data_IF_542154322562
#
_entry.id   IF_542154322562
#
_cell.length_a   1.000
_cell.length_b   1.000
_cell.length_c   1.000
_cell.angle_alpha   90.00
_cell.angle_beta   90.00
_cell.angle_gamma   90.00
#
_symmetry.space_group_name_H-M   'P 1'
#
loop_
_entity.id
_entity.type
_entity.pdbx_description
1 polymer ?
#
# COMPACT_ATOMS: atom_id res chain seq x y z
N UNK A 1 -1.50 23.07 -18.12
CA UNK A 1 -1.69 22.61 -19.41
C UNK A 1 -2.87 21.98 -18.29
N UNK A 2 -3.99 21.90 -18.57
CA UNK A 2 -4.78 20.37 -18.12
C UNK A 2 -4.41 19.43 -18.58
N UNK A 3 -3.83 18.28 -18.21
CA UNK A 3 -3.77 16.66 -18.98
C UNK A 3 -5.24 16.68 -19.40
N UNK A 4 -5.49 16.50 -20.63
CA UNK A 4 -6.37 15.95 -20.88
C UNK A 4 -6.98 14.39 -20.36
N UNK A 5 -7.32 14.02 -19.70
CA UNK A 5 -7.97 12.74 -19.40
C UNK A 5 -8.78 11.83 -20.27
N UNK A 6 -8.38 10.73 -20.55
CA UNK A 6 -9.38 10.21 -21.31
C UNK A 6 -10.24 9.07 -20.33
N UNK A 7 -11.34 9.78 -20.47
CA UNK A 7 -12.86 9.62 -19.33
C UNK A 7 -12.80 7.94 -18.88
N UNK A 8 -12.78 7.61 -20.56
CA UNK A 8 -13.04 5.84 -20.59
C UNK A 8 -12.39 4.66 -19.85
N UNK A 9 -10.54 5.43 -19.38
CA UNK A 9 -9.09 4.59 -19.45
C UNK A 9 -9.48 5.05 -17.30
N UNK A 10 -9.80 6.22 -17.08
CA UNK A 10 -9.96 6.37 -16.05
C UNK A 10 -10.98 5.73 -14.89
N UNK A 11 -12.26 5.11 -15.63
CA UNK A 11 -13.47 4.72 -15.10
C UNK A 11 -13.10 3.33 -15.22
N UNK A 12 -12.30 2.79 -15.98
CA UNK A 12 -11.47 1.36 -16.20
C UNK A 12 -10.97 1.20 -14.94
N UNK A 13 -9.87 2.04 -14.98
CA UNK A 13 -9.08 2.31 -13.34
C UNK A 13 -9.74 2.26 -12.18
N UNK A 14 -10.56 3.04 -11.89
CA UNK A 14 -11.32 2.99 -10.66
C UNK A 14 -12.41 1.79 -10.79
N UNK A 15 -12.63 1.09 -11.55
CA UNK A 15 -13.21 -0.28 -11.19
C UNK A 15 -11.85 -0.96 -10.77
N UNK A 16 -10.77 -1.35 -11.28
CA UNK A 16 -10.06 -2.70 -10.83
C UNK A 16 -9.64 -1.78 -9.26
N UNK A 17 -9.51 -0.63 -8.99
CA UNK A 17 -8.96 -0.17 -7.51
C UNK A 17 -10.04 -0.68 -6.97
N UNK A 18 -11.28 -0.96 -6.80
CA UNK A 18 -12.39 -1.82 -6.20
C UNK A 18 -11.58 -2.65 -5.09
N UNK A 19 -10.98 -3.35 -6.45
CA UNK A 19 -10.23 -5.19 -6.38
C UNK A 19 -9.25 -5.32 -5.66
N UNK A 20 -9.07 -3.91 -5.03
CA UNK A 20 -7.51 -4.03 -4.07
C UNK A 20 -7.86 -4.03 -2.64
N UNK A 21 -9.00 -4.45 -1.98
CA UNK A 21 -9.09 -4.65 -0.97
C UNK A 21 -9.41 -5.92 -1.15
N UNK A 22 -9.19 -6.95 -0.32
CA UNK A 22 -8.98 -8.44 -0.52
C UNK A 22 -10.46 -8.79 0.01
N UNK A 23 -11.01 -8.06 0.53
CA UNK A 23 -12.45 -9.22 1.87
C UNK A 23 -13.34 -9.11 1.20
N UNK A 24 -13.62 -8.23 -0.64
CA UNK A 24 -14.83 -7.75 -1.03
C UNK A 24 -14.95 -8.43 -2.14
N UNK A 25 -16.35 -9.42 -2.18
CA UNK A 25 -16.82 -9.58 -3.30
C UNK A 25 -17.58 -8.99 -4.13
N UNK A 26 -17.64 -8.21 -5.65
CA UNK A 26 -17.95 -7.18 -6.04
C UNK A 26 -19.29 -7.89 -7.20
N UNK A 27 -20.26 -7.54 -7.05
CA UNK A 27 -21.31 -8.30 -7.91
C UNK A 27 -21.33 -6.44 -8.89
N UNK A 28 -21.74 -6.44 -10.01
CA UNK A 28 -22.59 -6.01 -11.14
C UNK A 28 -23.14 -4.46 -10.30
N UNK A 29 -24.00 -4.78 -9.72
CA UNK A 29 -24.96 -4.10 -8.84
C UNK A 29 -24.40 -3.27 -7.55
N UNK A 30 -23.42 -3.93 -6.92
CA UNK A 30 -22.94 -3.30 -5.80
C UNK A 30 -21.23 -2.51 -6.07
N UNK A 31 -20.89 -2.91 -8.01
CA UNK A 31 -19.96 -1.49 -8.14
C UNK A 31 -20.83 -0.48 -8.54
N UNK A 32 -21.49 -0.50 -9.18
CA UNK A 32 -22.66 0.57 -9.61
C UNK A 32 -22.58 1.39 -8.51
N UNK A 33 -23.24 0.91 -7.34
CA UNK A 33 -24.01 1.81 -6.16
C UNK A 33 -22.60 2.31 -5.74
N UNK A 34 -21.40 1.52 -5.53
CA UNK A 34 -20.23 2.18 -5.14
C UNK A 34 -19.47 3.23 -5.65
N UNK A 35 -19.47 3.12 -7.27
CA UNK A 35 -18.77 4.04 -8.21
C UNK A 35 -19.57 5.25 -8.67
N UNK A 36 -20.73 5.46 -8.39
CA UNK A 36 -21.63 6.15 -8.47
C UNK A 36 -21.70 6.45 -9.89
N UNK A 37 -21.69 5.09 -10.83
CA UNK A 37 -21.54 6.01 -12.38
C UNK A 37 -23.05 5.07 -12.87
N UNK A 38 -23.35 5.62 -14.32
CA UNK A 38 -24.57 4.92 -14.80
C UNK A 38 -24.00 3.37 -15.26
N UNK A 39 -25.19 2.37 -15.00
CA UNK A 39 -25.11 0.96 -14.89
C UNK A 39 -24.67 0.69 -16.44
N UNK A 40 -24.99 1.49 -17.67
CA UNK A 40 -24.49 1.05 -18.31
C UNK A 40 -22.83 1.10 -18.88
N UNK A 41 -22.39 2.21 -18.45
CA UNK A 41 -21.00 2.57 -18.49
C UNK A 41 -19.73 1.27 -17.77
N UNK A 42 -20.45 0.86 -16.20
CA UNK A 42 -19.99 0.21 -15.26
C UNK A 42 -20.06 -1.41 -16.28
N UNK A 43 -21.33 -1.58 -16.70
CA UNK A 43 -21.20 -2.88 -17.36
C UNK A 43 -20.40 -3.01 -18.29
N UNK A 44 -19.96 -2.14 -19.34
CA UNK A 44 -19.50 -1.85 -20.73
C UNK A 44 -18.04 -2.10 -19.96
N UNK A 45 -17.49 -1.73 -19.23
CA UNK A 45 -16.24 -1.29 -18.42
C UNK A 45 -15.74 -3.07 -17.85
N UNK A 46 -16.65 -3.37 -16.95
CA UNK A 46 -16.41 -4.82 -16.46
C UNK A 46 -16.50 -5.96 -17.59
N UNK A 47 -17.09 -5.35 -18.45
CA UNK A 47 -17.18 -6.88 -19.97
C UNK A 47 -15.97 -6.79 -20.43
N UNK A 48 -15.43 -5.37 -21.09
CA UNK A 48 -14.30 -5.53 -21.35
C UNK A 48 -12.87 -5.47 -20.29
N UNK A 49 -13.29 -5.53 -19.19
CA UNK A 49 -12.08 -6.08 -18.76
C UNK A 49 -12.25 -7.98 -18.34
N UNK A 50 -13.14 -7.92 -18.01
CA UNK A 50 -13.48 -9.81 -17.97
C UNK A 50 -12.95 -10.36 -19.07
N UNK A 51 -13.76 -10.23 -20.78
CA UNK A 51 -13.08 -10.34 -22.14
C UNK A 51 -11.64 -10.28 -22.07
N UNK A 52 -10.54 -9.36 -21.38
CA UNK A 52 -9.37 -9.16 -21.71
C UNK A 52 -8.70 -10.05 -20.73
N UNK A 53 -9.32 -10.61 -19.72
CA UNK A 53 -9.16 -11.55 -18.49
C UNK A 53 -8.12 -10.60 -17.70
N UNK A 54 -8.51 -9.24 -17.25
CA UNK A 54 -8.36 -8.27 -15.91
C UNK A 54 -9.35 -8.98 -15.18
N UNK A 55 -10.69 -9.04 -15.19
CA UNK A 55 -11.30 -9.37 -13.90
C UNK A 55 -12.26 -10.94 -14.84
N UNK A 56 -12.72 -11.78 -13.83
CA UNK A 56 -13.24 -13.19 -14.10
C UNK A 56 -14.43 -13.04 -13.10
N UNK A 57 -15.48 -13.44 -14.20
CA UNK A 57 -16.54 -13.65 -13.44
C UNK A 57 -17.02 -15.16 -12.69
N UNK A 58 -17.47 -14.88 -11.93
CA UNK A 58 -18.06 -16.82 -10.97
C UNK A 58 -18.92 -16.76 -11.85
N UNK A 59 -19.51 -17.55 -12.15
CA UNK A 59 -20.77 -18.16 -13.20
C UNK A 59 -22.25 -18.36 -12.23
N UNK A 60 -21.38 -18.52 -11.13
CA UNK A 60 -22.95 -19.11 -10.04
C UNK A 60 -23.49 -17.82 -9.32
N UNK A 61 -21.99 -17.16 -8.58
CA UNK A 61 -22.17 -16.21 -7.37
C UNK A 61 -23.00 -14.29 -8.57
N UNK A 62 -22.25 -14.69 -9.72
CA UNK A 62 -22.13 -13.31 -10.65
C UNK A 62 -21.66 -12.12 -10.01
N UNK A 63 -20.51 -12.68 -8.92
CA UNK A 63 -19.64 -11.91 -8.40
C UNK A 63 -18.37 -11.82 -9.69
N UNK A 64 -17.59 -10.52 -9.29
CA UNK A 64 -16.15 -10.40 -10.22
C UNK A 64 -14.63 -10.50 -8.93
N UNK A 65 -13.75 -11.19 -9.29
CA UNK A 65 -12.63 -10.82 -9.02
C UNK A 65 -11.16 -10.73 -9.56
N UNK A 66 -10.60 -10.35 -9.49
CA UNK A 66 -9.04 -9.98 -10.10
C UNK A 66 -8.95 -11.33 -11.19
N UNK A 67 -8.52 -10.98 -12.05
CA UNK A 67 -7.81 -11.79 -13.30
C UNK A 67 -6.31 -12.22 -13.33
N UNK A 68 -6.13 -13.37 -14.10
CA UNK A 68 -4.77 -13.64 -14.02
C UNK A 68 -3.80 -12.91 -14.53
N UNK A 69 -4.30 -11.87 -15.66
CA UNK A 69 -3.41 -10.80 -16.50
C UNK A 69 -2.92 -9.78 -15.51
N UNK A 70 -3.28 -9.85 -14.59
CA UNK A 70 -2.97 -8.62 -13.22
C UNK A 70 -1.65 -8.99 -12.71
N UNK A 71 -1.62 -10.63 -12.27
CA UNK A 71 -0.44 -11.10 -12.05
C UNK A 71 0.71 -11.70 -12.80
N UNK A 72 -0.02 -11.26 -14.21
CA UNK A 72 1.70 -10.88 -15.61
C UNK A 72 1.63 -10.05 -15.06
N UNK A 73 1.21 -9.19 -14.83
CA UNK A 73 2.10 -7.84 -14.64
C UNK A 73 2.46 -7.27 -13.53
N UNK A 74 2.04 -7.56 -12.59
CA UNK A 74 2.43 -7.40 -11.13
C UNK A 74 4.05 -8.22 -10.93
N UNK A 75 3.97 -9.69 -11.77
CA UNK A 75 5.42 -10.81 -11.63
C UNK A 75 6.52 -9.77 -12.79
N UNK A 76 6.17 -8.93 -13.46
CA UNK A 76 7.33 -7.97 -14.48
C UNK A 76 7.70 -6.73 -13.22
N UNK A 77 6.75 -6.16 -12.38
CA UNK A 77 7.23 -5.40 -11.52
C UNK A 77 8.35 -6.18 -10.88
N UNK A 78 8.09 -7.20 -10.04
CA UNK A 78 8.57 -7.77 -9.19
C UNK A 78 10.00 -8.19 -9.70
N UNK A 79 10.13 -8.78 -10.73
CA UNK A 79 11.58 -9.33 -11.20
C UNK A 79 11.97 -8.04 -11.68
N UNK A 80 11.77 -6.92 -12.31
CA UNK A 80 12.11 -5.94 -12.69
C UNK A 80 12.73 -4.95 -11.68
N UNK A 81 12.40 -5.04 -10.51
CA UNK A 81 12.52 -4.08 -9.36
C UNK A 81 14.42 -4.90 -9.09
N UNK A 82 14.97 -3.80 -9.11
CA UNK A 82 16.51 -3.34 -9.02
C UNK A 82 16.23 -3.48 -7.70
N UNK A 83 15.45 -2.72 -7.09
CA UNK A 83 15.51 -2.32 -5.49
C UNK A 83 15.35 -3.50 -5.09
N UNK A 84 13.99 -4.45 -4.98
CA UNK A 84 14.19 -5.69 -4.55
C UNK A 84 14.89 -6.62 -5.07
N UNK A 85 15.80 -7.37 -5.63
CA UNK A 85 17.17 -7.84 -6.44
C UNK A 85 17.82 -7.56 -5.31
N UNK A 86 18.25 -6.53 -5.27
CA UNK A 86 19.62 -6.17 -4.41
C UNK A 86 19.45 -5.94 -3.12
N UNK A 87 18.06 -5.99 -2.44
CA UNK A 87 17.66 -5.94 -1.34
C UNK A 87 17.57 -7.29 -0.54
N UNK A 88 16.77 -7.91 -1.06
CA UNK A 88 16.70 -9.02 -0.97
C UNK A 88 17.78 -10.01 0.12
N UNK A 89 18.88 -10.39 -0.21
CA UNK A 89 20.24 -11.28 0.37
C UNK A 89 20.18 -10.60 1.59
N UNK A 90 20.05 -9.06 1.74
CA UNK A 90 20.54 -8.15 2.89
C UNK A 90 19.07 -8.66 3.81
N UNK A 91 18.11 -8.24 3.42
CA UNK A 91 16.75 -8.95 4.30
C UNK A 91 16.66 -10.04 5.28
N UNK A 92 17.51 -11.27 4.03
CA UNK A 92 17.68 -12.14 5.39
C UNK A 92 18.51 -12.23 5.38
N UNK A 93 19.28 -12.01 5.54
CA UNK A 93 20.81 -12.01 6.58
C UNK A 93 20.27 -11.24 8.15
N UNK A 94 19.42 -9.87 7.49
CA UNK A 94 19.20 -9.01 8.96
C UNK A 94 17.94 -10.41 9.48
N UNK A 95 16.88 -10.44 8.72
CA UNK A 95 16.08 -12.31 9.89
C UNK A 95 16.57 -13.34 9.97
N UNK A 96 17.94 -13.35 9.76
CA UNK A 96 18.43 -14.51 10.22
C UNK A 96 19.21 -13.69 11.84
N UNK A 97 19.72 -12.80 11.64
CA UNK A 97 20.11 -11.91 12.88
C UNK A 97 19.31 -12.04 13.47
N UNK A 98 18.28 -10.84 13.35
CA UNK A 98 17.31 -10.75 14.24
C UNK A 98 15.83 -11.30 14.85
N UNK A 99 15.58 -12.76 14.16
CA UNK A 99 14.99 -13.76 14.03
C UNK A 99 13.54 -13.20 13.97
N UNK A 100 13.88 -11.89 13.43
CA UNK A 100 12.05 -11.18 12.98
C UNK A 100 11.17 -10.99 11.99
N UNK A 101 10.36 -11.06 11.45
CA UNK A 101 9.62 -10.68 10.12
C UNK A 101 10.59 -9.61 9.75
N UNK A 102 11.17 -9.20 8.68
CA UNK A 102 12.00 -8.04 8.05
C UNK A 102 10.67 -7.45 6.45
N UNK A 103 10.36 -6.62 6.30
CA UNK A 103 9.64 -6.13 5.18
C UNK A 103 10.09 -4.87 4.85
N UNK A 104 10.45 -5.22 3.25
CA UNK A 104 10.76 -3.89 2.24
C UNK A 104 9.65 -3.29 1.81
N UNK A 105 9.62 -1.77 2.15
CA UNK A 105 8.55 -0.93 1.36
C UNK A 105 8.64 0.30 0.83
N UNK A 106 8.40 1.01 0.03
CA UNK A 106 8.20 2.15 -1.15
C UNK A 106 7.17 2.79 -0.69
N UNK A 107 7.54 4.27 -0.26
CA UNK A 107 6.82 5.17 -0.64
C UNK A 107 5.14 5.38 -1.50
N UNK A 108 4.48 5.58 -1.82
CA UNK A 108 4.13 5.76 -2.60
C UNK A 108 2.51 7.04 -2.39
N UNK A 109 3.01 7.97 -2.95
CA UNK A 109 1.83 9.08 -2.36
C UNK A 109 1.93 8.99 -0.99
N UNK A 110 0.84 8.61 -0.33
CA UNK A 110 0.74 8.84 1.28
C UNK A 110 1.01 7.49 2.45
N UNK A 111 0.92 6.32 1.22
CA UNK A 111 0.73 4.89 2.24
C UNK A 111 2.30 4.26 1.55
N UNK A 112 2.44 3.54 2.44
CA UNK A 112 3.81 2.39 2.05
C UNK A 112 3.16 1.26 1.27
N UNK A 113 3.75 0.92 0.61
CA UNK A 113 3.86 -0.25 -0.32
C UNK A 113 4.86 -1.58 0.60
N UNK A 114 4.51 -2.56 0.71
CA UNK A 114 5.24 -3.56 0.92
C UNK A 114 5.75 -4.40 -0.37
N UNK A 115 6.69 -4.12 -0.70
CA UNK A 115 7.68 -4.61 -1.70
C UNK A 115 8.17 -6.17 -1.88
N UNK A 116 8.46 -6.21 -0.43
CA UNK A 116 9.19 -7.71 -0.39
C UNK A 116 9.22 -8.15 1.33
N UNK A 117 9.23 -9.28 1.83
CA UNK A 117 8.84 -9.58 3.03
C UNK A 117 9.55 -10.78 3.29
N UNK A 118 10.58 -10.82 4.38
CA UNK A 118 11.15 -12.40 4.49
C UNK A 118 10.29 -12.57 6.18
N UNK A 119 9.77 -13.96 5.83
CA UNK A 119 9.56 -14.01 7.10
C UNK A 119 9.81 -14.94 8.33
N UNK A 120 9.71 -14.91 9.23
CA UNK A 120 10.28 -15.57 10.41
C UNK A 120 9.44 -16.51 11.29
N UNK A 121 9.82 -17.76 11.40
CA UNK A 121 9.43 -18.95 12.17
C UNK A 121 8.63 -18.89 13.49
N UNK A 122 8.90 -17.69 13.82
CA UNK A 122 7.72 -17.24 15.04
C UNK A 122 6.28 -17.17 15.03
N UNK A 123 5.37 -17.57 16.02
CA UNK A 123 4.20 -17.26 16.24
C UNK A 123 3.51 -16.02 16.12
N UNK A 124 4.82 -14.96 15.76
CA UNK A 124 4.04 -13.69 15.89
C UNK A 124 4.14 -13.10 14.05
N UNK A 125 2.88 -13.33 13.77
CA UNK A 125 3.19 -13.16 11.71
C UNK A 125 2.29 -11.56 12.02
N UNK A 126 3.44 -10.91 11.84
CA UNK A 126 3.18 -9.53 11.04
C UNK A 126 2.08 -9.75 9.77
N UNK A 127 0.42 -9.67 10.01
CA UNK A 127 -0.33 -9.92 8.52
C UNK A 127 0.39 -8.93 7.59
N UNK A 128 1.63 -8.07 7.53
CA UNK A 128 2.08 -7.85 6.12
C UNK A 128 2.18 -8.50 5.07
N UNK A 129 1.59 -8.45 3.82
CA UNK A 129 1.89 -8.73 2.40
C UNK A 129 2.16 -8.28 1.44
N UNK A 130 3.05 -8.96 0.43
CA UNK A 130 3.84 -8.01 -0.77
C UNK A 130 2.67 -7.75 -1.57
N UNK A 131 2.55 -6.64 -1.88
CA UNK A 131 1.85 -5.65 -2.54
C UNK A 131 0.26 -4.97 -1.58
N UNK A 132 0.51 -5.72 -0.26
CA UNK A 132 -0.25 -4.41 0.55
C UNK A 132 0.34 -3.39 0.85
N UNK A 133 -1.02 -2.10 1.85
CA UNK A 133 -0.34 -1.16 1.78
C UNK A 133 -0.47 -0.74 3.31
N UNK A 134 0.08 0.69 3.66
CA UNK A 134 -0.32 0.78 5.15
C UNK A 134 -0.01 2.55 5.32
N UNK A 135 -0.95 3.35 5.45
CA UNK A 135 -0.94 4.96 6.07
C UNK A 135 0.76 4.90 6.41
N UNK A 136 1.22 5.99 6.05
CA UNK A 136 2.80 6.18 6.22
C UNK A 136 2.57 6.82 7.62
N UNK A 137 2.12 7.04 8.50
CA UNK A 137 2.11 8.07 9.72
C UNK A 137 1.94 7.29 10.72
N UNK A 138 0.97 6.08 10.52
CA UNK A 138 0.83 5.11 11.46
C UNK A 138 2.40 3.94 11.34
N UNK A 139 3.05 3.80 10.66
CA UNK A 139 3.66 2.41 10.49
C UNK A 139 5.51 3.17 10.27
N UNK A 140 6.37 1.78 11.29
CA UNK A 140 7.43 2.42 11.22
C UNK A 140 8.52 3.10 10.16
N UNK A 141 8.02 2.23 9.12
CA UNK A 141 8.78 2.56 7.73
C UNK A 141 8.35 3.95 6.88
N UNK A 142 7.24 4.17 7.13
CA UNK A 142 6.64 4.66 6.66
C UNK A 142 6.79 6.73 7.45
N UNK A 143 7.16 6.29 8.44
CA UNK A 143 7.60 7.52 9.52
C UNK A 143 8.96 7.79 8.89
N UNK A 144 10.28 6.54 8.87
CA UNK A 144 11.32 6.52 8.32
C UNK A 144 11.47 7.47 6.97
N UNK A 145 10.86 7.26 5.80
CA UNK A 145 10.69 7.14 5.02
C UNK A 145 10.48 8.97 4.87
N UNK A 146 8.90 9.55 5.44
CA UNK A 146 8.90 10.90 5.85
C UNK A 146 9.80 11.55 6.41
N UNK A 147 10.53 11.27 7.30
CA UNK A 147 11.62 12.25 7.74
C UNK A 147 12.79 12.66 7.28
N UNK A 148 12.79 12.04 5.93
CA UNK A 148 13.61 12.51 4.92
C UNK A 148 13.40 13.19 3.77
N UNK A 149 12.04 13.49 3.56
CA UNK A 149 11.19 13.98 2.85
C UNK A 149 11.45 15.66 2.94
N UNK A 150 10.83 16.52 1.90
CA UNK A 150 11.23 17.97 1.94
C UNK A 150 10.19 18.50 2.57
N UNK A 151 10.12 19.60 3.28
CA UNK A 151 8.93 20.12 4.40
C UNK A 151 7.67 20.24 3.38
N UNK A 152 7.99 20.83 2.34
CA UNK A 152 6.36 21.13 1.08
C UNK A 152 5.81 19.37 0.91
N UNK A 153 6.41 18.39 1.06
CA UNK A 153 6.18 16.81 0.94
C UNK A 153 5.31 16.63 1.77
N UNK A 154 5.89 16.64 3.43
CA UNK A 154 5.81 16.51 4.70
C UNK A 154 4.12 17.68 5.00
N UNK A 155 4.03 18.70 4.63
CA UNK A 155 3.08 19.41 4.36
C UNK A 155 1.75 19.40 3.44
N UNK A 156 2.02 18.65 2.57
CA UNK A 156 1.35 18.33 1.72
C UNK A 156 0.87 16.86 2.39
N UNK A 157 1.27 16.45 2.99
CA UNK A 157 0.76 14.89 3.39
C UNK A 157 0.19 15.25 4.59
N UNK A 158 0.29 15.83 5.47
CA UNK A 158 -0.71 16.44 6.39
C UNK A 158 -1.61 17.26 5.98
N UNK A 159 -1.29 17.95 5.03
CA UNK A 159 -2.68 18.64 4.93
C UNK A 159 -3.94 18.44 3.81
N UNK A 160 -3.74 17.04 3.19
CA UNK A 160 -4.64 16.30 2.43
C UNK A 160 -5.16 15.63 3.09
N UNK A 161 -5.12 15.14 4.51
CA UNK A 161 -5.74 14.33 4.87
C UNK A 161 -6.80 14.87 5.55
N UNK A 162 -7.78 14.49 5.55
CA UNK A 162 -8.86 14.49 5.96
C UNK A 162 -8.42 13.95 7.59
N UNK A 163 -8.25 13.91 8.49
CA UNK A 163 -7.51 13.24 9.61
C UNK A 163 -6.65 12.10 9.28
N UNK A 164 -5.81 12.59 10.18
CA UNK A 164 -5.23 10.90 10.38
C UNK A 164 -5.81 9.97 10.91
N UNK A 165 -6.46 9.04 9.92
CA UNK A 165 -7.21 8.56 10.99
C UNK A 165 -6.70 7.04 12.21
N UNK A 166 -7.54 7.33 13.72
CA UNK A 166 -7.09 5.94 14.52
C UNK A 166 -7.02 4.94 13.82
N UNK A 167 -5.72 4.19 13.65
CA UNK A 167 -6.28 2.59 13.72
C UNK A 167 -6.14 1.95 15.03
N UNK A 168 -5.51 2.58 15.94
CA UNK A 168 -5.64 2.45 17.29
C UNK A 168 -5.55 3.42 18.09
N UNK A 169 -5.71 2.92 19.37
CA UNK A 169 -5.83 4.24 20.36
C UNK A 169 -4.08 4.83 21.04
N UNK A 170 -2.94 4.35 19.83
CA UNK A 170 -1.91 4.89 20.31
C UNK A 170 -1.64 5.54 18.58
N UNK A 171 -2.16 5.03 17.65
CA UNK A 171 -1.50 6.09 16.02
C UNK A 171 -2.33 7.73 16.44
N UNK A 172 -0.89 7.85 15.54
CA UNK A 172 -0.92 9.11 15.96
C UNK A 172 -1.55 9.97 14.80
N UNK A 173 -2.30 10.85 15.55
CA UNK A 173 -3.51 11.78 15.18
C UNK A 173 -3.39 13.41 15.19
N UNK A 174 -2.54 13.73 15.53
CA UNK A 174 -2.07 15.26 15.26
C UNK A 174 -0.61 15.57 14.48
N UNK A 175 -0.34 16.79 13.75
CA UNK A 175 0.01 17.52 12.49
C UNK A 175 1.72 17.47 13.75
N UNK A 176 1.37 18.15 14.81
CA UNK A 176 2.78 18.10 15.75
C UNK A 176 3.00 17.26 16.30
N UNK A 177 2.07 16.24 16.62
CA UNK A 177 3.13 14.81 17.02
C UNK A 177 3.69 14.82 15.81
N UNK A 178 2.94 14.02 14.47
CA UNK A 178 3.73 13.56 13.79
C UNK A 178 5.13 14.49 13.22
N UNK A 179 5.13 15.47 13.23
CA UNK A 179 6.32 15.94 13.14
C UNK A 179 7.69 16.08 13.86
N UNK A 180 6.78 15.90 15.47
CA UNK A 180 8.05 16.11 16.21
C UNK A 180 8.55 14.42 16.23
N UNK A 181 7.91 13.19 15.85
CA UNK A 181 8.17 12.06 15.66
C UNK A 181 8.84 12.09 14.30
N UNK A 182 8.69 12.75 13.28
CA UNK A 182 9.94 12.83 11.81
C UNK A 182 11.17 13.55 12.24
N UNK A 183 10.95 14.46 13.26
CA UNK A 183 12.44 14.95 13.32
C UNK A 183 13.00 14.17 14.31
N UNK A 184 12.52 13.47 15.34
CA UNK A 184 13.46 12.24 15.97
C UNK A 184 14.09 11.26 15.30
N UNK A 185 12.80 11.24 14.43
CA UNK A 185 13.36 9.36 13.50
C UNK A 185 14.37 9.77 12.53
N UNK A 186 14.32 11.51 12.05
CA UNK A 186 15.74 11.93 11.80
C UNK A 186 17.07 11.89 12.32
N UNK A 187 16.78 12.37 13.52
CA UNK A 187 17.95 12.34 14.36
C UNK A 187 18.73 11.10 14.70
N UNK A 188 17.63 10.13 15.17
CA UNK A 188 17.89 8.89 15.25
C UNK A 188 18.49 7.54 14.51
N UNK A 189 17.99 8.00 12.87
CA UNK A 189 18.29 7.25 11.61
C UNK A 189 16.93 6.40 11.88
N UNK A 190 16.21 6.36 12.71
CA UNK A 190 15.10 5.17 12.48
C UNK A 190 13.81 5.54 13.28
N UNK A 191 12.31 4.83 12.93
CA UNK A 191 11.64 4.98 13.84
C UNK A 191 10.88 4.18 14.18
N UNK A 192 10.04 4.22 14.98
CA UNK A 192 9.10 3.48 15.55
C UNK A 192 7.77 3.33 15.62
N UNK A 193 7.21 2.29 15.58
CA UNK A 193 5.59 2.37 15.73
C UNK A 193 5.48 1.21 17.02
N UNK A 194 5.03 1.61 17.59
CA UNK A 194 4.46 0.71 19.30
C UNK A 194 3.66 0.89 19.00
N UNK A 195 2.78 -0.14 18.17
CA UNK A 195 1.33 -0.54 18.51
C UNK A 195 0.76 0.46 17.35
N UNK A 196 0.83 1.50 16.78
CA UNK A 196 0.20 2.50 15.72
C UNK A 196 -0.77 2.03 14.67
N UNK A 197 -0.22 0.88 14.48
CA UNK A 197 -1.13 0.19 13.01
C UNK A 197 -1.43 -1.19 13.67
N UNK A 198 -1.23 -1.61 14.19
CA UNK A 198 -1.78 -2.99 14.97
C UNK A 198 -1.15 -3.16 16.65
N UNK A 199 -2.53 -3.18 17.59
CA UNK A 199 -2.16 -3.25 19.25
C UNK A 199 -1.31 -4.35 19.32
N UNK A 200 -0.19 -3.75 19.84
CA UNK A 200 0.50 -4.86 20.58
C UNK A 200 1.89 -5.36 19.57
N UNK A 201 1.96 -4.69 18.22
CA UNK A 201 2.85 -4.98 17.53
C UNK A 201 3.94 -4.16 18.06
N UNK A 202 4.97 -3.88 17.50
CA UNK A 202 6.61 -2.81 17.57
C UNK A 202 6.94 -3.59 16.52
N UNK A 203 7.34 -2.22 16.00
CA UNK A 203 7.93 -2.31 14.70
C UNK A 203 9.36 -1.42 14.50
N UNK A 204 10.31 -1.82 13.52
CA UNK A 204 11.14 -0.13 13.15
C UNK A 204 11.56 -0.70 12.52
N UNK A 205 11.63 0.87 11.69
CA UNK A 205 11.45 0.89 10.43
C UNK A 205 12.96 2.09 10.36
N UNK A 206 13.59 1.73 9.00
CA UNK A 206 15.43 2.38 8.70
C UNK A 206 15.06 2.69 6.92
N UNK A 207 15.44 4.24 6.90
CA UNK A 207 15.40 4.14 5.21
C UNK A 207 16.23 3.55 4.56
N UNK A 208 16.30 3.30 3.24
CA UNK A 208 17.34 3.22 2.37
C UNK A 208 17.29 4.35 1.22
N UNK A 209 18.55 4.30 1.73
CA UNK A 209 18.79 5.84 0.40
C UNK A 209 19.00 5.01 -0.95
N UNK A 210 18.67 5.97 -2.40
CA UNK A 210 19.42 5.29 -3.40
C UNK A 210 20.71 6.43 -3.89
N UNK A 211 21.20 5.63 -4.95
CA UNK A 211 22.74 6.25 -5.17
C UNK A 211 22.67 7.96 -6.21
N UNK A 212 21.41 8.68 -5.94
CA UNK A 212 21.38 9.80 -6.52
C UNK A 212 21.63 10.92 -6.28
#
# INVERSE_FOLDING_TARGET
>A
MKEEQVSSILRALKILECFMDSNVEWTLKSLISHLNMPSTTVYRQVSTLTNQGYLIQDPVRKSYRVGPKLLLLASTILSQSDLRRSARPELEKLSLVVKETINLSILLEKEIFYLDKVETFRSVVCNTKIGSRAPAHATSSGKAMLAYMEPAIIDNYCNALPSMQPITDRTIVSEDRLRSELIKARLDGYAIDDGEIESGLFCVGAPIFGIN
#
